data_IF_856121707187
#
_entry.id   IF_856121707187
#
_cell.length_a   1.000
_cell.length_b   1.000
_cell.length_c   1.000
_cell.angle_alpha   90.00
_cell.angle_beta   90.00
_cell.angle_gamma   90.00
#
_symmetry.space_group_name_H-M   'P 1'
#
loop_
_entity.id
_entity.type
_entity.pdbx_description
1 polymer ?
#
# COMPACT_ATOMS: atom_id res chain seq x y z
N UNK A 1 9.31 -22.03 8.28
CA UNK A 1 8.47 -21.03 9.16
C UNK A 1 9.16 -19.74 8.77
N UNK A 2 8.84 -18.98 7.81
CA UNK A 2 9.52 -17.66 7.59
C UNK A 2 8.91 -17.07 8.13
N UNK A 3 9.74 -15.56 8.81
CA UNK A 3 9.04 -14.12 9.24
C UNK A 3 7.80 -13.62 8.50
N UNK A 4 7.65 -14.08 7.61
CA UNK A 4 6.39 -13.32 7.06
C UNK A 4 4.89 -14.41 7.67
N UNK A 5 5.29 -15.58 8.37
CA UNK A 5 4.17 -16.28 8.79
C UNK A 5 3.74 -16.02 9.56
N UNK A 6 4.72 -15.31 10.82
CA UNK A 6 4.57 -15.20 12.27
C UNK A 6 3.39 -13.55 11.85
N UNK A 7 3.84 -12.82 11.08
CA UNK A 7 2.93 -11.61 11.12
C UNK A 7 1.72 -12.12 10.55
N UNK A 8 1.27 -12.82 9.54
CA UNK A 8 -0.10 -13.48 9.12
C UNK A 8 -0.75 -13.99 10.59
N UNK A 9 -0.15 -14.50 11.25
CA UNK A 9 -0.51 -14.98 12.08
C UNK A 9 -0.96 -13.95 13.42
N UNK A 10 -0.65 -12.79 13.45
CA UNK A 10 -0.46 -11.92 14.55
C UNK A 10 -1.51 -11.12 13.91
N UNK A 11 -1.63 -10.71 12.64
CA UNK A 11 -2.66 -9.83 11.56
C UNK A 11 -4.08 -11.18 12.11
N UNK A 12 -4.21 -11.78 12.27
CA UNK A 12 -5.50 -12.71 12.30
C UNK A 12 -6.12 -11.82 13.57
N UNK A 13 -5.11 -11.75 14.60
CA UNK A 13 -5.07 -11.80 16.38
C UNK A 13 -5.52 -10.43 16.28
N UNK A 14 -5.24 -9.45 15.89
CA UNK A 14 -5.11 -7.98 15.66
C UNK A 14 -6.63 -7.34 16.31
N UNK A 15 -7.79 -7.84 15.63
CA UNK A 15 -9.18 -7.68 15.72
C UNK A 15 -9.67 -7.52 17.28
N UNK A 16 -8.71 -9.10 18.01
CA UNK A 16 -8.89 -9.06 19.57
C UNK A 16 -8.35 -8.06 20.24
N UNK A 17 -7.32 -7.35 19.85
CA UNK A 17 -6.60 -6.44 21.03
C UNK A 17 -6.22 -4.83 20.13
N UNK A 18 -6.99 -4.74 19.11
CA UNK A 18 -7.06 -3.18 18.61
C UNK A 18 -8.45 -3.23 17.30
N UNK A 19 -9.12 -2.12 17.65
CA UNK A 19 -9.74 -1.59 16.31
C UNK A 19 -8.86 -1.20 15.16
N UNK A 20 -9.55 -1.61 13.93
CA UNK A 20 -9.12 -1.22 12.53
C UNK A 20 -8.49 0.17 12.30
N UNK A 21 -10.04 0.93 12.81
CA UNK A 21 -8.81 2.39 13.06
C UNK A 21 -7.72 2.50 13.68
N UNK A 22 -7.37 1.91 14.91
CA UNK A 22 -5.95 2.49 15.48
C UNK A 22 -4.88 1.61 14.60
N UNK A 23 -5.36 0.63 13.83
CA UNK A 23 -4.10 -0.14 13.40
C UNK A 23 -3.94 0.76 11.48
N UNK A 24 -4.81 0.64 11.03
CA UNK A 24 -5.16 2.11 9.61
C UNK A 24 -4.92 3.52 10.53
N UNK A 25 -3.73 4.10 9.76
CA UNK A 25 -3.46 5.45 9.38
C UNK A 25 -4.51 5.93 8.03
N UNK A 26 -5.61 7.19 8.59
CA UNK A 26 -6.69 7.22 7.42
C UNK A 26 -5.97 7.97 6.35
N UNK A 27 -4.72 9.18 6.93
CA UNK A 27 -4.32 9.68 6.13
C UNK A 27 -3.43 8.98 4.69
N UNK A 28 -2.48 7.43 5.35
CA UNK A 28 -1.96 6.77 4.52
C UNK A 28 -3.40 5.97 3.82
N UNK A 29 -3.99 5.51 3.76
CA UNK A 29 -5.51 4.97 3.25
C UNK A 29 -5.54 6.08 2.16
N UNK A 30 -5.77 7.32 2.19
CA UNK A 30 -6.12 8.02 1.27
C UNK A 30 -5.19 8.57 0.06
N UNK A 31 -3.44 8.20 0.58
CA UNK A 31 -2.51 8.40 -0.58
C UNK A 31 -2.62 7.18 -1.20
N UNK A 32 -3.07 5.93 -0.47
CA UNK A 32 -3.48 4.78 -1.39
C UNK A 32 -4.57 4.85 -2.35
N UNK A 33 -5.62 5.36 -2.16
CA UNK A 33 -7.29 5.39 -3.19
C UNK A 33 -6.56 6.29 -3.60
N UNK A 34 -5.99 7.79 -3.15
CA UNK A 34 -5.59 8.64 -4.57
C UNK A 34 -4.38 7.84 -5.71
N UNK A 35 -3.37 6.98 -5.45
CA UNK A 35 -2.27 6.40 -5.82
C UNK A 35 -3.15 5.77 -6.96
N UNK A 36 -4.05 4.42 -6.59
CA UNK A 36 -4.86 4.02 -7.41
C UNK A 36 -5.54 4.66 -8.16
N UNK A 37 -6.31 5.69 -8.02
CA UNK A 37 -7.38 6.65 -8.85
C UNK A 37 -6.08 7.00 -10.17
N UNK A 38 -5.10 8.07 -9.59
CA UNK A 38 -4.35 8.25 -10.73
C UNK A 38 -3.83 7.03 -11.99
N UNK A 39 -3.30 6.00 -11.11
CA UNK A 39 -2.82 4.89 -12.01
C UNK A 39 -3.81 4.58 -12.71
N UNK A 40 -5.23 4.44 -12.29
CA UNK A 40 -5.87 3.78 -13.63
C UNK A 40 -6.37 4.66 -14.28
N UNK A 41 -6.90 5.97 -14.07
CA UNK A 41 -7.61 6.90 -14.63
C UNK A 41 -5.94 7.83 -15.62
N UNK A 42 -5.19 7.53 -15.98
CA UNK A 42 -3.69 8.31 -15.82
C UNK A 42 -3.60 9.87 -15.51
N UNK A 43 -4.17 9.90 -14.28
CA UNK A 43 -4.43 11.34 -14.02
C UNK A 43 -3.46 12.11 -12.70
N UNK A 44 -2.67 13.48 -12.93
CA UNK A 44 -1.72 13.29 -11.63
C UNK A 44 -2.96 13.56 -10.61
N UNK A 45 -1.85 13.24 -9.63
CA UNK A 45 -2.68 13.28 -8.09
C UNK A 45 -2.76 15.28 -7.50
N UNK A 46 -1.33 15.55 -8.11
CA UNK A 46 -1.08 17.04 -7.90
C UNK A 46 -0.80 17.99 -9.41
N UNK A 47 -1.21 18.92 -9.37
CA UNK A 47 -0.75 20.45 -10.43
C UNK A 47 0.31 19.85 -10.63
N UNK A 48 0.63 20.47 -11.51
CA UNK A 48 1.99 20.70 -12.30
C UNK A 48 2.90 19.35 -12.20
N UNK A 49 4.22 19.97 -12.73
CA UNK A 49 5.54 18.84 -13.20
C UNK A 49 5.87 18.22 -11.77
N UNK A 50 6.71 16.84 -12.20
CA UNK A 50 7.23 16.17 -10.86
C UNK A 50 7.85 17.15 -9.69
N UNK A 51 8.49 18.31 -10.29
CA UNK A 51 8.96 19.27 -9.00
C UNK A 51 8.36 19.99 -8.11
N UNK A 52 6.82 19.89 -8.95
CA UNK A 52 5.39 20.30 -8.01
C UNK A 52 4.66 19.96 -7.27
N UNK A 53 5.14 18.76 -7.26
CA UNK A 53 4.17 17.30 -6.33
C UNK A 53 5.22 17.52 -4.77
N UNK A 54 4.30 17.17 -4.18
CA UNK A 54 4.96 17.27 -2.09
C UNK A 54 5.62 16.12 -2.16
N UNK A 55 7.01 16.34 -1.96
CA UNK A 55 8.08 15.14 -1.88
C UNK A 55 7.16 14.12 -1.26
N UNK A 56 6.52 14.14 0.13
CA UNK A 56 6.02 12.98 0.89
C UNK A 56 5.29 11.99 -0.11
N UNK A 57 4.40 13.12 -0.81
CA UNK A 57 3.33 12.33 -2.08
C UNK A 57 4.45 11.19 -3.04
N UNK A 58 5.44 12.13 -3.36
CA UNK A 58 6.33 11.32 -5.00
C UNK A 58 6.67 9.85 -3.77
N UNK A 59 7.30 10.17 -2.52
CA UNK A 59 8.10 9.00 -1.77
C UNK A 59 7.26 8.15 -1.02
N UNK A 60 5.96 7.93 -0.62
CA UNK A 60 5.14 7.35 -0.59
C UNK A 60 4.61 6.64 -1.95
N UNK A 61 4.02 7.69 -3.23
CA UNK A 61 3.85 6.66 -4.65
C UNK A 61 4.79 5.68 -4.81
N UNK A 62 6.24 5.63 -4.78
CA UNK A 62 7.10 4.51 -5.02
C UNK A 62 7.26 3.84 -3.87
N UNK A 63 6.88 3.61 -2.82
CA UNK A 63 6.61 2.73 -1.69
C UNK A 63 5.68 2.09 -2.06
N UNK A 64 3.94 2.49 -2.41
CA UNK A 64 2.79 2.05 -2.90
C UNK A 64 3.30 0.78 -4.29
N UNK A 65 3.52 2.13 -5.33
CA UNK A 65 4.07 1.00 -6.23
C UNK A 65 5.12 -0.56 -6.43
N UNK A 66 5.98 -0.08 -5.48
CA UNK A 66 6.78 -1.36 -5.28
C UNK A 66 6.51 -2.27 -4.01
N UNK A 67 4.96 -1.84 -2.83
CA UNK A 67 4.42 -3.05 -1.87
C UNK A 67 4.02 -3.56 -3.15
N UNK A 68 2.63 -3.43 -4.13
CA UNK A 68 2.04 -3.71 -5.33
C UNK A 68 3.07 -4.55 -6.25
N UNK A 69 3.57 -4.29 -6.54
CA UNK A 69 4.76 -4.88 -7.41
C UNK A 69 4.78 -6.56 -6.87
N UNK A 70 5.54 -6.53 -5.54
CA UNK A 70 5.99 -7.18 -4.88
C UNK A 70 4.85 -8.24 -4.29
N UNK A 71 3.60 -7.83 -4.02
CA UNK A 71 2.43 -8.46 -3.43
C UNK A 71 1.79 -9.11 -4.83
N UNK A 72 1.89 -8.83 -6.45
CA UNK A 72 1.32 -9.34 -7.34
C UNK A 72 2.39 -10.53 -7.63
N UNK A 73 3.70 -10.58 -7.76
CA UNK A 73 4.59 -11.59 -7.82
C UNK A 73 4.70 -12.23 -6.72
N UNK A 74 4.18 -12.29 -5.74
CA UNK A 74 4.12 -13.11 -4.30
C UNK A 74 2.26 -14.40 -5.05
N UNK A 75 1.79 -13.26 -5.25
CA UNK A 75 0.22 -14.20 -5.95
C UNK A 75 0.79 -15.08 -6.92
N UNK A 76 1.03 -14.66 -7.90
CA UNK A 76 1.62 -15.38 -9.20
C UNK A 76 2.26 -16.41 -8.84
N UNK A 77 3.24 -16.76 -7.46
CA UNK A 77 4.22 -17.90 -7.31
C UNK A 77 3.12 -18.78 -6.23
N UNK A 78 1.96 -18.21 -5.84
CA UNK A 78 0.94 -19.09 -4.71
C UNK A 78 0.45 -19.56 -6.09
N UNK A 79 0.05 -19.36 -7.26
CA UNK A 79 -0.96 -19.94 -7.94
C UNK A 79 -0.59 -20.77 -9.16
N UNK A 80 0.74 -20.93 -9.36
CA UNK A 80 2.25 -21.49 -9.98
C UNK A 80 2.27 -22.60 -9.53
N UNK A 81 1.83 -23.26 -8.30
CA UNK A 81 1.96 -24.09 -7.07
C UNK A 81 0.78 -25.43 -6.93
#
# INVERSE_FOLDING_TARGET
MGVSDHVENLAVHLPLFASWDSVYDVDIQRDIERYLYCEKFNTPAYKGAYGDQPKRWVDMSFIIRHTMASKEAREIKKRGK
#
